data_IF_170089912721
#
_entry.id   IF_170089912721
#
_cell.length_a   1.000
_cell.length_b   1.000
_cell.length_c   1.000
_cell.angle_alpha   90.00
_cell.angle_beta   90.00
_cell.angle_gamma   90.00
#
_symmetry.space_group_name_H-M   'P 1'
#
loop_
_entity.id
_entity.type
_entity.pdbx_description
1 polymer ?
#
# COMPACT_ATOMS: atom_id res chain seq x y z
N UNK A 1 5.90 4.38 26.87
CA UNK A 1 5.78 3.58 25.42
C UNK A 1 6.75 4.21 24.82
N UNK A 2 7.98 3.84 23.88
CA UNK A 2 9.11 4.24 23.49
C UNK A 2 8.89 4.89 22.41
N UNK A 3 9.57 6.08 21.91
CA UNK A 3 9.32 7.33 20.94
C UNK A 3 9.34 6.23 19.70
N UNK A 4 10.11 5.49 19.07
CA UNK A 4 9.83 5.12 17.62
C UNK A 4 8.83 4.03 17.83
N UNK A 5 7.85 3.60 19.34
CA UNK A 5 6.76 3.05 18.65
C UNK A 5 5.51 3.92 18.69
N UNK A 6 5.37 4.78 18.66
CA UNK A 6 4.41 6.32 18.92
C UNK A 6 4.65 6.52 17.69
N UNK A 7 5.80 6.83 16.90
CA UNK A 7 5.98 7.30 15.53
C UNK A 7 5.48 6.38 14.38
N UNK A 8 6.05 5.29 14.45
CA UNK A 8 5.60 3.80 13.76
C UNK A 8 3.95 3.93 13.52
N UNK A 9 3.38 4.05 15.19
CA UNK A 9 1.64 4.11 15.27
C UNK A 9 0.98 5.39 14.46
N UNK A 10 1.61 6.11 14.46
CA UNK A 10 1.30 7.23 13.80
C UNK A 10 1.20 7.56 12.22
N UNK A 11 2.48 6.65 11.96
CA UNK A 11 2.88 6.90 10.26
C UNK A 11 1.91 5.48 9.95
N UNK A 12 1.33 4.44 10.48
CA UNK A 12 0.56 3.23 10.65
C UNK A 12 -0.93 4.19 10.09
N UNK A 13 -1.34 5.03 10.86
CA UNK A 13 -2.93 5.66 10.95
C UNK A 13 -2.65 6.61 9.27
N UNK A 14 -1.54 7.73 9.94
CA UNK A 14 -1.67 8.12 8.16
C UNK A 14 -1.35 7.32 6.89
N UNK A 15 -0.50 6.38 6.62
CA UNK A 15 -0.44 5.54 5.52
C UNK A 15 -1.81 4.76 5.43
N UNK A 16 -3.02 4.62 6.35
CA UNK A 16 -4.21 4.21 5.84
C UNK A 16 -5.00 4.83 5.39
N UNK A 17 -5.44 6.26 6.19
CA UNK A 17 -5.86 7.55 5.53
C UNK A 17 -5.42 8.17 3.84
N UNK A 18 -4.08 7.95 3.64
CA UNK A 18 -3.55 8.52 2.25
C UNK A 18 -4.22 7.30 1.23
N UNK A 19 -3.94 6.00 1.79
CA UNK A 19 -4.34 4.62 0.59
C UNK A 19 -5.67 4.78 0.84
N UNK A 20 -6.65 4.92 1.67
CA UNK A 20 -7.98 5.18 1.22
C UNK A 20 -8.15 6.56 0.48
N UNK A 21 -7.65 7.48 0.44
CA UNK A 21 -7.72 8.58 -0.28
C UNK A 21 -7.54 8.49 -1.52
N UNK A 22 -6.18 7.29 -2.17
CA UNK A 22 -5.79 7.15 -3.37
C UNK A 22 -6.92 6.18 -4.04
N UNK A 23 -7.40 5.19 -3.02
CA UNK A 23 -8.32 4.22 -3.40
C UNK A 23 -9.46 5.04 -3.96
N UNK A 24 -10.05 5.83 -3.08
CA UNK A 24 -11.31 6.73 -3.72
C UNK A 24 -10.79 7.44 -5.14
N UNK A 25 -10.33 8.40 -5.14
CA UNK A 25 -9.45 8.80 -6.47
C UNK A 25 -9.28 7.79 -7.70
N UNK A 26 -8.68 6.42 -7.42
CA UNK A 26 -8.54 5.38 -8.45
C UNK A 26 -10.40 4.86 -8.47
N UNK A 27 -11.09 5.04 -7.89
CA UNK A 27 -12.73 4.49 -8.03
C UNK A 27 -13.72 5.75 -8.86
N UNK A 28 -13.20 6.85 -8.95
CA UNK A 28 -13.51 8.02 -9.43
C UNK A 28 -12.58 7.88 -11.16
N UNK A 29 -11.88 7.31 -11.37
CA UNK A 29 -10.82 7.45 -12.77
C UNK A 29 -11.60 6.37 -13.62
N UNK A 30 -12.19 7.18 -14.82
CA UNK A 30 -12.74 6.70 -16.15
C UNK A 30 -11.50 6.47 -16.83
N UNK A 31 -11.38 4.93 -16.98
CA UNK A 31 -9.91 4.40 -17.80
C UNK A 31 -10.35 4.44 -19.11
N UNK A 32 -9.73 4.91 -20.22
CA UNK A 32 -9.88 4.43 -21.46
C UNK A 32 -9.33 2.96 -21.77
N UNK A 33 -10.10 2.64 -23.02
CA UNK A 33 -9.78 1.42 -23.02
C UNK A 33 -8.37 0.77 -22.83
N UNK A 34 -8.23 -0.14 -22.64
CA UNK A 34 -6.66 -0.60 -22.68
C UNK A 34 -6.11 -1.15 -23.45
N UNK A 35 -5.32 -0.79 -24.42
CA UNK A 35 -4.81 -1.51 -26.06
C UNK A 35 -3.78 -2.46 -25.36
N UNK A 36 -3.69 -3.66 -25.31
CA UNK A 36 -2.90 -4.48 -24.76
C UNK A 36 -1.95 -3.98 -25.48
N UNK A 37 -0.37 -4.03 -24.40
CA UNK A 37 0.74 -3.30 -24.58
C UNK A 37 1.12 -4.82 -24.76
N UNK A 38 2.13 -5.14 -26.14
CA UNK A 38 2.32 -6.45 -26.60
C UNK A 38 4.15 -6.20 -25.91
N UNK A 39 4.25 -6.79 -25.00
CA UNK A 39 5.79 -6.61 -24.23
C UNK A 39 7.15 -6.61 -25.66
N UNK A 40 7.63 -6.17 -26.50
CA UNK A 40 8.60 -5.41 -27.16
C UNK A 40 9.78 -5.76 -26.22
N UNK A 41 10.89 -7.20 -25.51
CA UNK A 41 11.89 -6.70 -25.42
C UNK A 41 12.65 -5.61 -26.02
N UNK A 42 13.37 -4.74 -25.72
CA UNK A 42 14.18 -3.89 -25.79
C UNK A 42 15.52 -4.69 -26.15
N UNK A 43 15.93 -4.29 -27.83
CA UNK A 43 17.33 -4.40 -28.08
C UNK A 43 18.23 -4.63 -26.94
N UNK A 44 19.27 -5.53 -26.41
CA UNK A 44 20.36 -4.60 -25.54
C UNK A 44 21.31 -4.38 -26.75
N UNK A 45 22.03 -3.83 -26.38
CA UNK A 45 23.41 -2.58 -26.93
C UNK A 45 24.13 -3.79 -27.12
N UNK A 46 24.80 -4.37 -28.01
CA UNK A 46 26.00 -5.37 -28.33
C UNK A 46 27.41 -4.47 -27.28
N UNK A 47 27.27 -5.72 -26.27
CA UNK A 47 28.30 -5.55 -25.43
C UNK A 47 27.64 -5.41 -24.36
N UNK A 48 26.88 -5.16 -23.90
CA UNK A 48 26.12 -4.86 -22.33
C UNK A 48 25.36 -6.10 -21.56
N UNK A 49 26.57 -6.94 -20.57
CA UNK A 49 25.99 -8.48 -20.00
C UNK A 49 24.96 -7.68 -18.80
N UNK A 50 23.33 -8.27 -18.62
CA UNK A 50 22.44 -7.82 -18.06
C UNK A 50 22.60 -8.32 -16.46
N UNK A 51 23.82 -7.73 -15.61
CA UNK A 51 24.50 -7.95 -14.30
C UNK A 51 23.02 -8.11 -13.31
N UNK A 52 21.92 -7.24 -13.57
CA UNK A 52 20.71 -7.21 -12.75
C UNK A 52 20.36 -8.37 -11.99
N UNK A 53 20.66 -9.92 -12.36
CA UNK A 53 20.68 -10.95 -11.46
C UNK A 53 21.78 -11.48 -10.41
N UNK A 54 23.01 -10.02 -10.34
CA UNK A 54 24.06 -10.44 -9.36
C UNK A 54 24.11 -9.73 -8.44
N UNK A 55 23.20 -8.94 -8.54
CA UNK A 55 22.05 -7.92 -7.03
C UNK A 55 21.64 -8.50 -6.52
N UNK A 56 21.73 -9.16 -5.73
CA UNK A 56 20.68 -9.99 -4.82
C UNK A 56 19.33 -9.35 -4.27
N UNK A 57 18.19 -10.07 -4.04
CA UNK A 57 16.63 -9.76 -3.61
C UNK A 57 16.65 -8.23 -3.24
N UNK A 58 15.74 -7.68 -4.23
CA UNK A 58 15.89 -6.12 -3.53
C UNK A 58 15.07 -6.23 -2.29
N UNK A 59 15.60 -5.52 -1.27
CA UNK A 59 15.05 -5.97 0.06
C UNK A 59 13.48 -4.20 -0.50
N UNK A 60 12.59 -4.73 -0.35
CA UNK A 60 10.92 -4.16 0.12
C UNK A 60 11.15 -2.96 -1.06
N UNK A 61 10.13 -3.74 -2.17
CA UNK A 61 8.67 -3.16 -2.34
C UNK A 61 7.76 -2.59 -1.89
N UNK A 62 7.20 -1.43 -1.62
CA UNK A 62 5.78 -1.35 -0.94
C UNK A 62 4.39 -2.15 -1.86
N UNK A 63 4.34 -3.19 -1.09
CA UNK A 63 3.22 -4.03 -1.83
C UNK A 63 1.71 -3.51 -1.59
N UNK A 64 0.65 -3.08 -2.55
CA UNK A 64 -0.78 -2.29 -2.09
C UNK A 64 -1.13 -3.95 -1.76
N UNK A 65 -0.76 -5.04 -1.82
CA UNK A 65 -1.64 -6.12 -1.46
C UNK A 65 -0.87 -7.07 -0.18
N UNK A 66 -1.46 -8.06 0.49
CA UNK A 66 -1.05 -8.36 1.34
C UNK A 66 -0.15 -9.87 0.51
N UNK A 67 0.93 -9.91 1.44
CA UNK A 67 1.42 -11.30 0.93
C UNK A 67 0.99 -11.90 1.32
N UNK A 68 0.99 -13.03 1.04
CA UNK A 68 0.68 -14.18 1.44
C UNK A 68 1.69 -14.90 2.47
N UNK A 69 1.18 -15.03 3.21
CA UNK A 69 2.24 -15.25 4.54
C UNK A 69 2.28 -17.18 3.93
N UNK A 70 3.94 -17.82 3.71
CA UNK A 70 3.95 -18.93 3.58
C UNK A 70 4.30 -19.38 4.94
N UNK A 71 4.59 -20.76 5.34
CA UNK A 71 4.48 -21.82 6.13
C UNK A 71 5.16 -20.84 7.84
N UNK A 72 4.62 -20.89 8.42
CA UNK A 72 5.36 -20.40 9.84
C UNK A 72 6.35 -21.09 10.58
N UNK A 73 8.00 -20.57 10.23
CA UNK A 73 8.92 -21.52 10.92
C UNK A 73 8.76 -21.76 12.19
N UNK A 74 9.11 -22.87 12.62
CA UNK A 74 9.13 -23.37 14.23
C UNK A 74 9.49 -22.56 15.47
N UNK A 75 10.04 -21.82 14.77
CA UNK A 75 10.95 -20.67 15.79
C UNK A 75 9.76 -19.59 16.79
N UNK A 76 8.66 -19.57 16.58
CA UNK A 76 7.94 -18.50 16.50
C UNK A 76 7.40 -18.56 18.28
N UNK A 77 7.90 -19.97 19.30
CA UNK A 77 7.59 -20.21 20.05
C UNK A 77 7.91 -19.24 21.45
N UNK A 78 9.40 -18.54 21.28
CA UNK A 78 9.57 -17.97 22.24
C UNK A 78 10.23 -16.34 22.05
N UNK A 79 9.47 -15.52 21.87
CA UNK A 79 9.07 -14.39 21.63
C UNK A 79 8.85 -13.53 23.46
N UNK A 80 9.86 -14.31 24.55
CA UNK A 80 10.01 -13.26 25.39
C UNK A 80 11.35 -13.33 26.10
N UNK A 81 12.01 -12.42 25.41
CA UNK A 81 13.26 -12.15 25.44
C UNK A 81 13.56 -10.58 26.21
N UNK A 82 14.89 -10.76 26.46
CA UNK A 82 14.85 -8.77 27.11
C UNK A 82 14.96 -7.87 25.99
N UNK A 83 13.81 -7.04 26.19
CA UNK A 83 13.79 -5.89 25.00
C UNK A 83 15.24 -4.90 24.70
N UNK A 84 15.67 -5.14 23.75
CA UNK A 84 16.80 -4.11 23.49
C UNK A 84 17.04 -2.59 24.11
N UNK A 85 17.51 -2.43 24.77
CA UNK A 85 17.86 -1.16 24.84
C UNK A 85 19.30 -0.54 24.82
N UNK A 86 19.04 0.09 23.61
CA UNK A 86 20.11 0.46 22.23
C UNK A 86 19.28 1.90 21.13
N UNK A 87 20.34 2.25 20.63
CA UNK A 87 20.09 3.47 20.25
C UNK A 87 18.65 2.74 19.31
N UNK A 88 17.85 3.75 19.27
CA UNK A 88 16.33 3.39 18.30
C UNK A 88 16.76 3.38 16.85
N UNK A 89 16.70 2.21 16.59
CA UNK A 89 16.59 1.96 15.10
C UNK A 89 15.92 2.64 14.06
N UNK A 90 16.44 4.10 13.75
CA UNK A 90 14.95 4.98 13.04
C UNK A 90 15.28 4.75 11.76
N UNK A 91 15.84 3.87 11.02
CA UNK A 91 15.90 3.50 9.26
C UNK A 91 14.39 2.89 9.13
N UNK A 92 13.37 2.02 10.12
CA UNK A 92 12.19 1.62 9.32
C UNK A 92 11.53 3.16 9.29
N UNK A 93 11.19 4.27 10.28
CA UNK A 93 10.63 5.05 10.54
C UNK A 93 10.89 5.80 9.18
N UNK A 94 12.16 6.33 9.23
CA UNK A 94 12.57 7.05 7.68
C UNK A 94 11.71 6.14 6.44
N UNK A 95 12.35 5.02 5.72
CA UNK A 95 12.08 4.51 4.90
C UNK A 95 10.52 4.57 4.77
N UNK A 96 9.58 4.38 6.01
CA UNK A 96 8.18 4.35 5.79
C UNK A 96 7.58 5.90 5.23
N UNK A 97 8.64 6.82 5.75
CA UNK A 97 7.73 8.11 5.90
C UNK A 97 8.06 8.84 4.24
N UNK A 98 9.55 7.86 3.81
CA UNK A 98 10.02 8.04 2.30
C UNK A 98 8.85 7.35 1.78
N UNK A 99 8.91 6.30 1.64
CA UNK A 99 7.53 5.62 1.27
C UNK A 99 6.43 6.32 0.91
N UNK A 100 5.69 6.90 2.27
CA UNK A 100 4.41 8.16 1.99
C UNK A 100 4.63 8.86 1.23
N UNK A 101 6.35 9.60 1.66
CA UNK A 101 6.23 10.81 0.92
C UNK A 101 6.44 10.65 -0.92
N UNK A 102 7.06 9.80 -1.69
CA UNK A 102 6.79 8.89 -2.86
C UNK A 102 5.46 9.34 -3.16
N UNK A 103 4.73 8.75 -2.46
CA UNK A 103 3.32 8.52 -2.64
C UNK A 103 2.05 9.76 -2.64
N UNK A 104 2.73 11.08 -2.22
CA UNK A 104 2.16 12.09 -2.00
C UNK A 104 2.90 12.99 -3.01
N UNK A 105 3.64 12.89 -3.34
CA UNK A 105 4.92 13.40 -4.84
C UNK A 105 3.99 13.79 -6.05
N UNK A 106 3.24 12.25 -6.73
CA UNK A 106 2.29 11.91 -7.64
C UNK A 106 0.72 11.21 -7.32
N UNK A 107 0.08 11.46 -6.39
CA UNK A 107 -0.79 10.85 -6.06
C UNK A 107 -1.76 10.26 -7.51
N UNK A 108 -1.87 11.11 -8.32
CA UNK A 108 -2.71 10.64 -9.48
C UNK A 108 -2.37 9.50 -10.52
N UNK A 109 -1.59 9.45 -10.35
CA UNK A 109 -0.39 8.50 -11.14
C UNK A 109 -0.73 7.24 -10.14
N UNK A 110 -0.64 7.04 -8.64
CA UNK A 110 -0.79 5.66 -8.10
C UNK A 110 -2.48 5.56 -8.25
N UNK A 111 -3.19 6.18 -8.35
CA UNK A 111 -4.57 6.12 -8.12
C UNK A 111 -5.14 5.55 -9.75
N UNK A 112 -4.51 6.10 -10.59
CA UNK A 112 -4.34 4.93 -12.13
C UNK A 112 -3.99 4.03 -12.28
N UNK A 113 -2.57 3.46 -11.30
CA UNK A 113 -2.33 2.20 -11.25
C UNK A 113 -2.91 1.22 -10.20
N UNK A 114 -3.72 1.74 -9.35
CA UNK A 114 -4.87 1.35 -8.66
C UNK A 114 -5.98 0.98 -9.21
N UNK A 115 -6.48 2.02 -10.20
CA UNK A 115 -7.77 1.76 -11.25
C UNK A 115 -7.49 1.08 -11.99
N UNK A 116 -6.27 0.75 -12.33
CA UNK A 116 -6.18 -0.43 -13.96
C UNK A 116 -5.68 -1.39 -13.13
N UNK A 117 -5.80 -1.82 -11.74
CA UNK A 117 -5.56 -3.12 -11.44
C UNK A 117 -7.00 -3.53 -10.33
N UNK A 118 -8.07 -2.54 -9.74
CA UNK A 118 -9.52 -3.19 -9.65
C UNK A 118 -9.99 -3.15 -10.78
N UNK A 119 -9.64 -2.84 -12.12
CA UNK A 119 -10.23 -3.10 -13.36
C UNK A 119 -9.84 -4.31 -13.60
N UNK A 120 -8.67 -5.41 -13.77
CA UNK A 120 -8.25 -6.67 -13.69
C UNK A 120 -9.45 -7.31 -12.58
N UNK A 121 -9.26 -7.11 -11.28
CA UNK A 121 -10.03 -7.27 -10.67
C UNK A 121 -11.45 -7.70 -10.74
N UNK A 122 -11.80 -6.90 -11.24
CA UNK A 122 -12.97 -6.94 -11.78
C UNK A 122 -13.74 -8.34 -13.17
N UNK A 123 -12.52 -7.63 -13.91
CA UNK A 123 -12.46 -8.99 -15.07
C UNK A 123 -12.59 -10.20 -14.45
N UNK A 124 -11.63 -10.53 -13.39
CA UNK A 124 -11.45 -11.93 -13.25
C UNK A 124 -12.92 -12.23 -12.13
N UNK A 125 -13.46 -11.45 -11.99
CA UNK A 125 -14.79 -11.76 -11.28
C UNK A 125 -14.42 -11.70 -9.62
N UNK A 126 -13.04 -11.19 -8.94
CA UNK A 126 -12.94 -10.75 -7.88
C UNK A 126 -13.56 -10.55 -6.53
N UNK A 127 -13.65 -10.84 -5.56
CA UNK A 127 -14.70 -10.41 -4.82
C UNK A 127 -14.59 -8.40 -4.06
N UNK A 128 -15.47 -8.07 -3.56
CA UNK A 128 -15.64 -6.97 -3.63
C UNK A 128 -14.59 -6.19 -2.08
N UNK A 129 -13.41 -5.57 -2.57
CA UNK A 129 -12.77 -4.88 -1.45
C UNK A 129 -13.73 -4.45 -0.16
N UNK A 130 -13.19 -5.30 0.92
CA UNK A 130 -13.67 -5.03 2.27
C UNK A 130 -12.28 -3.69 3.05
N UNK A 131 -13.60 -2.62 3.22
CA UNK A 131 -12.99 -2.01 4.08
C UNK A 131 -13.39 -1.58 5.44
N UNK A 132 -12.18 -1.93 6.45
CA UNK A 132 -12.51 -1.79 8.02
C UNK A 132 -13.17 -0.13 8.20
N UNK A 133 -13.01 -0.31 9.57
CA UNK A 133 -13.51 0.88 10.46
C UNK A 133 -12.13 1.61 10.56
N UNK A 134 -11.85 2.56 10.77
CA UNK A 134 -10.92 3.33 11.27
C UNK A 134 -10.88 3.40 12.89
N UNK A 135 -9.26 2.80 13.37
CA UNK A 135 -9.05 2.72 14.37
C UNK A 135 -8.28 3.93 14.89
N UNK A 136 -8.39 4.13 16.35
CA UNK A 136 -7.36 5.49 17.10
C UNK A 136 -8.14 6.68 16.49
N UNK A 137 -8.91 7.02 15.85
CA UNK A 137 -9.56 8.81 15.79
C UNK A 137 -8.89 9.79 17.01
N UNK A 138 -9.16 9.14 18.17
CA UNK A 138 -8.97 9.95 19.79
C UNK A 138 -7.30 10.27 19.41
N UNK A 139 -6.53 9.78 18.40
CA UNK A 139 -5.20 10.05 18.28
C UNK A 139 -4.10 11.56 17.55
N UNK A 140 -5.68 11.60 16.75
CA UNK A 140 -5.48 12.01 15.35
C UNK A 140 -5.60 13.71 15.68
N UNK A 141 -5.36 14.90 15.02
CA UNK A 141 -5.83 16.13 15.00
C UNK A 141 -7.75 16.13 14.51
N UNK A 142 -8.19 16.81 15.15
CA UNK A 142 -9.70 16.77 15.42
C UNK A 142 -10.20 16.90 13.59
N UNK A 143 -9.70 17.86 12.75
CA UNK A 143 -10.11 17.40 11.65
C UNK A 143 -9.52 16.12 10.21
N UNK A 144 -8.61 15.61 10.67
CA UNK A 144 -8.17 14.15 10.90
C UNK A 144 -8.37 13.15 10.91
N UNK A 145 -9.28 13.35 12.52
CA UNK A 145 -10.06 12.61 12.85
C UNK A 145 -11.30 12.47 11.92
N UNK A 146 -11.87 14.05 11.47
CA UNK A 146 -13.26 13.82 11.08
C UNK A 146 -12.87 13.32 9.67
N UNK A 147 -11.98 13.11 8.87
CA UNK A 147 -11.33 12.86 7.44
C UNK A 147 -11.50 11.77 7.38
N UNK A 148 -10.41 11.30 8.65
CA UNK A 148 -10.07 9.38 8.90
C UNK A 148 -11.97 8.59 9.11
N UNK A 149 -12.61 9.61 9.72
CA UNK A 149 -13.56 8.81 10.02
C UNK A 149 -14.91 8.83 8.83
N UNK A 150 -15.01 9.39 8.07
CA UNK A 150 -15.71 9.26 6.87
C UNK A 150 -15.47 8.92 5.48
N UNK A 151 -13.95 8.71 5.90
CA UNK A 151 -13.29 8.32 4.32
C UNK A 151 -14.00 6.39 4.26
N UNK A 152 -14.28 5.37 5.44
CA UNK A 152 -14.73 3.85 5.28
C UNK A 152 -16.01 4.04 4.51
N UNK A 153 -17.10 5.18 4.78
CA UNK A 153 -18.50 4.70 4.36
C UNK A 153 -18.26 5.68 2.69
N UNK A 154 -17.28 6.66 2.58
CA UNK A 154 -17.55 7.41 1.16
C UNK A 154 -16.77 6.00 0.11
N UNK A 155 -15.62 5.47 0.99
CA UNK A 155 -15.49 4.11 -0.18
C UNK A 155 -16.13 3.18 0.10
N UNK A 156 -17.44 2.64 0.86
CA UNK A 156 -18.32 1.36 0.69
C UNK A 156 -19.42 1.98 -0.38
N UNK A 157 -19.86 3.85 -0.03
CA UNK A 157 -20.55 3.59 -1.47
C UNK A 157 -20.22 3.68 -3.12
N UNK A 158 -18.92 4.51 -2.82
CA UNK A 158 -18.24 3.73 -4.29
C UNK A 158 -18.00 2.57 -4.36
N UNK A 159 -17.88 1.46 -3.51
CA UNK A 159 -17.99 0.28 -4.16
C UNK A 159 -19.01 -0.49 -4.25
N UNK A 160 -20.69 0.69 -3.75
CA UNK A 160 -21.51 0.00 -3.94
C UNK A 160 -22.15 -0.90 -4.88
N UNK A 161 -21.93 -0.62 -6.74
CA UNK A 161 -21.84 -0.76 -7.31
C UNK A 161 -20.27 -2.18 -8.01
N UNK A 162 -20.12 -3.08 -6.91
CA UNK A 162 -18.98 -3.70 -7.25
C UNK A 162 -19.30 -4.49 -8.55
N UNK A 163 -20.50 -4.97 -8.01
CA UNK A 163 -20.95 -6.35 -9.31
C UNK A 163 -22.24 -5.51 -10.23
N UNK A 164 -22.56 -4.51 -9.78
CA UNK A 164 -23.03 -4.18 -10.99
C UNK A 164 -22.40 -4.18 -12.46
N UNK A 165 -21.77 -4.64 -12.99
CA UNK A 165 -20.99 -4.84 -14.43
C UNK A 165 -22.12 -5.12 -15.42
N UNK A 166 -23.18 -4.69 -15.50
CA UNK A 166 -24.05 -4.78 -16.72
C UNK A 166 -23.65 -3.90 -18.06
#
# INVERSE_FOLDING_TARGET
KSLKRRCLADLRQLAVILRRLIFLMALAIELAPARPRTAKPAPLPDGVEDVTATFGPQAGRFGLVPRLSGPLPDGFRTLSGPRPRGPVAAAPVIARWIAMHRVLQDPAAHARRLARTIRRWKARGEAKPVVSPFDGRHRLPPDLALIAGTLPGLLARALAGWYDTG
#
